data_IF_026563641780
#
_entry.id   IF_026563641780
#
_cell.length_a   1.000
_cell.length_b   1.000
_cell.length_c   1.000
_cell.angle_alpha   90.00
_cell.angle_beta   90.00
_cell.angle_gamma   90.00
#
_symmetry.space_group_name_H-M   'P 1'
#
loop_
_entity.id
_entity.type
_entity.pdbx_description
1 polymer ?
#
# COMPACT_ATOMS: atom_id res chain seq x y z
N UNK A 1 -1.34 16.44 10.13
CA UNK A 1 -0.83 15.94 9.43
C UNK A 1 -0.54 14.10 9.51
N UNK A 2 -0.69 13.49 8.37
CA UNK A 2 -0.77 12.18 8.38
C UNK A 2 0.72 11.43 9.04
N UNK A 3 0.44 10.76 10.21
CA UNK A 3 1.17 9.89 10.63
C UNK A 3 2.09 8.53 9.48
N UNK A 4 0.98 8.12 9.57
CA UNK A 4 0.71 6.93 8.32
C UNK A 4 0.20 7.07 7.23
N UNK A 5 1.06 6.86 5.80
CA UNK A 5 0.67 7.09 4.12
C UNK A 5 0.67 5.50 3.98
N UNK A 6 -1.06 4.95 3.52
CA UNK A 6 -0.87 2.98 3.64
C UNK A 6 -1.44 3.53 1.48
N UNK A 7 -0.26 2.83 1.19
CA UNK A 7 -0.52 2.86 -0.59
C UNK A 7 -1.04 1.62 -0.81
N UNK A 8 -2.67 1.46 -1.22
CA UNK A 8 -2.89 0.06 -1.31
C UNK A 8 -2.99 0.24 -3.49
N UNK A 9 -2.76 -1.16 -3.26
CA UNK A 9 -2.86 -1.42 -5.14
C UNK A 9 -4.24 -2.08 -5.94
N UNK A 10 -5.28 -2.20 -4.64
CA UNK A 10 -6.67 -1.94 -5.31
C UNK A 10 -7.13 -1.21 -3.89
N UNK A 11 -8.73 -1.00 -4.42
CA UNK A 11 -9.73 -0.17 -3.78
C UNK A 11 -10.25 -1.08 -2.25
N UNK A 12 -10.30 -2.31 -2.45
CA UNK A 12 -10.31 -3.22 -1.85
C UNK A 12 -9.81 -3.41 -0.61
N UNK A 13 -8.55 -3.10 -0.85
CA UNK A 13 -7.31 -3.63 -0.09
C UNK A 13 -7.04 -2.20 0.20
N UNK A 14 -7.33 -1.09 0.58
CA UNK A 14 -7.39 0.56 0.70
C UNK A 14 -8.36 0.37 1.91
N UNK A 15 -9.49 -0.12 1.37
CA UNK A 15 -10.72 0.07 2.67
C UNK A 15 -10.48 -0.78 3.52
N UNK A 16 -10.21 -2.40 2.94
CA UNK A 16 -9.98 -3.06 3.95
C UNK A 16 -9.20 -2.61 5.62
N UNK A 17 -7.50 -1.63 4.89
CA UNK A 17 -6.72 -1.48 5.81
C UNK A 17 -7.63 -0.40 6.48
N UNK A 18 -7.47 0.26 6.17
CA UNK A 18 -8.67 1.93 6.53
C UNK A 18 -9.35 1.05 7.53
N UNK A 19 -10.67 0.72 7.29
CA UNK A 19 -11.30 0.21 8.19
C UNK A 19 -10.82 -0.31 9.85
N UNK A 20 -9.41 -1.08 9.86
CA UNK A 20 -8.93 -1.45 10.41
C UNK A 20 -8.42 -0.30 11.42
N UNK A 21 -8.09 0.80 11.40
CA UNK A 21 -7.51 2.12 12.03
C UNK A 21 -8.88 2.77 12.59
N UNK A 22 -9.73 2.56 12.07
CA UNK A 22 -11.07 3.58 12.08
C UNK A 22 -12.09 2.84 13.30
N UNK A 23 -11.47 1.69 12.83
CA UNK A 23 -12.16 0.85 14.61
C UNK A 23 -11.46 0.76 15.84
N UNK A 24 -10.42 1.54 15.81
CA UNK A 24 -9.88 1.91 16.50
C UNK A 24 -9.71 3.26 17.53
N UNK A 25 -10.58 4.14 16.80
CA UNK A 25 -10.64 5.53 17.08
C UNK A 25 -9.65 6.57 16.44
N UNK A 26 -8.89 5.52 15.51
CA UNK A 26 -7.87 6.62 14.72
C UNK A 26 -8.40 7.68 13.37
N UNK A 27 -8.42 8.88 13.32
CA UNK A 27 -9.15 9.20 12.02
C UNK A 27 -8.20 8.62 10.99
N UNK A 28 -9.17 8.65 9.57
CA UNK A 28 -9.00 8.03 8.43
C UNK A 28 -9.36 8.36 7.28
N UNK A 29 -8.84 9.18 6.30
CA UNK A 29 -9.63 9.67 5.06
C UNK A 29 -8.83 8.61 4.00
N UNK A 30 -10.16 8.10 2.85
CA UNK A 30 -9.82 7.21 2.10
C UNK A 30 -10.16 8.01 0.73
N UNK A 31 -8.69 7.86 -0.31
CA UNK A 31 -8.79 8.38 -1.66
C UNK A 31 -8.52 7.49 -2.68
N UNK A 32 -9.59 7.51 -3.97
CA UNK A 32 -8.84 6.86 -4.99
C UNK A 32 -8.65 7.80 -5.89
N UNK A 33 -7.04 6.85 -6.56
CA UNK A 33 -6.77 7.80 -7.79
C UNK A 33 -6.55 7.26 -9.51
N UNK A 34 -7.22 7.67 -10.11
CA UNK A 34 -7.07 7.20 -11.36
C UNK A 34 -5.52 7.86 -12.09
N UNK A 35 -4.70 6.99 -12.39
CA UNK A 35 -3.64 7.31 -13.31
C UNK A 35 -2.70 7.73 -12.27
N UNK A 36 -2.02 9.32 -12.82
CA UNK A 36 -1.11 9.80 -11.87
C UNK A 36 -1.39 11.12 -11.02
N UNK A 37 -2.29 11.22 -11.16
CA UNK A 37 -3.30 12.46 -10.40
C UNK A 37 -2.57 12.47 -9.23
N UNK A 38 -2.38 13.57 -9.02
CA UNK A 38 -2.35 13.74 -7.03
C UNK A 38 -3.31 13.77 -6.48
N UNK A 39 -2.88 13.47 -5.55
CA UNK A 39 -4.43 13.58 -4.51
C UNK A 39 -4.69 14.95 -3.63
N UNK A 40 -5.36 15.06 -2.89
CA UNK A 40 -5.51 16.45 -2.50
C UNK A 40 -4.64 16.42 -1.27
N UNK A 41 -4.17 17.55 -1.16
CA UNK A 41 -3.61 17.74 0.60
C UNK A 41 -4.47 17.38 1.67
N UNK A 42 -5.93 17.79 1.76
CA UNK A 42 -6.48 17.78 2.87
C UNK A 42 -6.71 15.82 3.24
N UNK A 43 -6.08 15.05 2.11
CA UNK A 43 -6.19 13.86 2.81
C UNK A 43 -5.31 13.49 3.80
N UNK A 44 -4.09 13.94 3.70
CA UNK A 44 -3.01 14.14 4.37
C UNK A 44 -3.23 15.03 6.14
N UNK A 45 -4.13 15.59 6.23
CA UNK A 45 -4.78 16.50 7.40
C UNK A 45 -5.75 15.24 8.73
N UNK A 46 -5.91 13.85 7.63
CA UNK A 46 -6.21 12.69 9.16
C UNK A 46 -4.92 12.17 9.80
N UNK A 47 -5.00 11.29 11.25
CA UNK A 47 -3.84 10.33 11.65
C UNK A 47 -3.19 9.64 10.05
N UNK A 48 -4.33 9.13 9.23
CA UNK A 48 -3.92 7.78 8.50
C UNK A 48 -4.92 8.18 7.38
N UNK A 49 -3.93 8.56 6.38
CA UNK A 49 -4.22 8.72 4.93
C UNK A 49 -3.86 7.08 3.84
N UNK A 50 -5.15 7.06 3.26
CA UNK A 50 -5.17 5.25 2.50
C UNK A 50 -5.55 5.98 1.46
N UNK A 51 -4.35 5.75 0.08
CA UNK A 51 -4.54 5.60 -1.36
C UNK A 51 -4.77 4.96 -2.28
N UNK A 52 -5.65 4.25 -2.49
CA UNK A 52 -5.94 3.39 -3.57
C UNK A 52 -5.26 4.15 -4.76
N UNK A 53 -3.62 3.39 -5.19
CA UNK A 53 -3.54 3.83 -6.07
C UNK A 53 -4.00 3.10 -7.70
N UNK A 54 -4.57 1.74 -7.52
CA UNK A 54 -5.16 1.15 -8.71
C UNK A 54 -4.12 0.63 -9.73
N UNK A 55 -2.92 0.15 -9.22
CA UNK A 55 -1.97 -0.41 -10.06
C UNK A 55 -1.77 -1.95 -9.93
N UNK A 56 -3.05 -2.32 -9.24
CA UNK A 56 -2.73 -4.02 -9.64
C UNK A 56 -3.00 -4.81 -10.88
N UNK A 57 -3.50 -4.14 -11.77
CA UNK A 57 -3.69 -4.81 -13.65
C UNK A 57 -2.88 -3.68 -14.30
N UNK A 58 -2.45 -2.97 -13.93
CA UNK A 58 -1.10 -2.15 -14.79
C UNK A 58 0.07 -2.64 -14.72
N UNK A 59 0.29 -2.10 -15.84
CA UNK A 59 1.82 -2.38 -16.67
C UNK A 59 2.36 -2.59 -15.37
N UNK A 60 3.73 -2.87 -15.33
CA UNK A 60 5.09 -3.29 -14.16
C UNK A 60 5.54 -1.32 -14.18
N UNK A 61 5.74 -0.93 -15.14
CA UNK A 61 6.41 0.42 -15.11
C UNK A 61 5.50 1.86 -15.07
N UNK A 62 4.34 1.57 -15.48
CA UNK A 62 3.13 2.43 -14.76
C UNK A 62 2.40 2.03 -13.40
N UNK A 63 2.91 0.99 -12.53
CA UNK A 63 2.75 0.82 -11.29
C UNK A 63 3.85 1.46 -10.72
N UNK A 64 4.83 1.30 -10.75
CA UNK A 64 6.32 2.11 -10.40
C UNK A 64 6.04 3.80 -10.39
N UNK A 65 5.71 3.87 -11.71
CA UNK A 65 5.56 5.34 -12.19
C UNK A 65 4.31 5.71 -10.88
N UNK A 66 3.17 5.48 -10.84
CA UNK A 66 2.37 5.94 -9.93
C UNK A 66 2.69 6.05 -8.71
N UNK A 67 3.16 4.62 -8.35
CA UNK A 67 3.35 4.49 -6.76
C UNK A 67 4.62 5.45 -6.42
N UNK A 68 5.13 5.93 -7.34
CA UNK A 68 6.82 6.58 -7.00
C UNK A 68 6.21 8.24 -6.39
N UNK A 69 5.17 8.75 -7.60
CA UNK A 69 4.79 10.28 -7.17
C UNK A 69 3.84 10.24 -6.23
N UNK A 70 2.90 9.13 -5.80
CA UNK A 70 2.28 9.33 -4.68
C UNK A 70 3.26 8.87 -3.42
N UNK A 71 4.06 8.01 -3.39
CA UNK A 71 4.95 8.11 -1.75
C UNK A 71 5.56 9.63 -1.68
N UNK A 72 6.23 10.01 -2.84
CA UNK A 72 6.91 11.59 -3.24
C UNK A 72 5.89 12.58 -2.56
N UNK A 73 4.53 12.38 -2.63
CA UNK A 73 3.70 13.45 -2.58
C UNK A 73 3.44 13.13 -0.46
N UNK A 74 3.13 12.18 -0.61
CA UNK A 74 2.93 11.64 0.87
C UNK A 74 4.09 11.94 1.69
N UNK A 75 5.64 11.94 1.46
CA UNK A 75 6.49 13.03 2.24
C UNK A 75 6.57 13.76 2.22
N UNK A 76 6.28 14.90 1.19
CA UNK A 76 6.27 16.35 0.79
C UNK A 76 5.31 16.54 1.80
N UNK A 77 3.78 16.05 1.82
CA UNK A 77 3.13 16.50 2.92
C UNK A 77 3.14 15.94 4.21
N UNK A 78 4.47 15.60 5.01
CA UNK A 78 5.31 14.83 6.67
C UNK A 78 4.40 14.18 6.88
N UNK A 79 3.76 12.84 5.79
CA UNK A 79 3.92 11.64 6.63
C UNK A 79 5.00 11.01 7.07
N UNK A 80 4.72 10.66 8.26
CA UNK A 80 6.21 9.57 8.80
C UNK A 80 6.26 8.54 8.45
N UNK A 81 5.61 7.75 8.36
CA UNK A 81 5.59 6.06 7.58
C UNK A 81 4.99 6.19 6.23
N UNK A 82 5.27 5.06 5.69
CA UNK A 82 4.82 4.78 4.01
C UNK A 82 4.42 3.13 4.68
N UNK A 83 3.28 3.12 4.13
CA UNK A 83 2.54 1.43 4.18
C UNK A 83 2.32 0.81 2.54
N UNK A 84 2.78 0.34 1.90
CA UNK A 84 2.51 -0.48 0.75
C UNK A 84 1.62 -1.86 1.12
N UNK A 85 -0.13 -1.71 0.65
CA UNK A 85 -0.87 -2.52 1.05
C UNK A 85 -1.16 -3.42 -0.22
N UNK A 86 -0.62 -4.66 -0.54
CA UNK A 86 -0.52 -5.58 -1.74
C UNK A 86 -1.34 -6.83 -0.77
N UNK A 87 -1.62 -7.49 -2.12
CA UNK A 87 -2.92 -8.49 -1.74
C UNK A 87 -2.22 -9.55 -1.34
N UNK A 88 -3.21 -10.42 -0.40
CA UNK A 88 -2.14 -11.16 0.38
C UNK A 88 -2.00 -12.84 -0.27
N UNK A 89 -2.92 -13.17 -1.92
CA UNK A 89 -2.22 -13.97 -3.11
C UNK A 89 -1.35 -13.29 -3.75
N UNK A 90 -0.25 -12.72 -3.38
CA UNK A 90 0.97 -11.53 -4.17
C UNK A 90 0.75 -11.69 -5.77
N UNK A 91 -1.01 -11.24 -6.17
CA UNK A 91 -1.11 -10.80 -6.99
C UNK A 91 -0.93 -9.57 -7.24
N UNK A 92 -0.63 -9.03 -8.50
CA UNK A 92 -0.05 -7.46 -8.86
C UNK A 92 1.23 -7.00 -9.15
N UNK A 93 1.70 -5.93 -9.23
CA UNK A 93 3.20 -5.27 -8.91
C UNK A 93 3.61 -4.83 -7.92
N UNK A 94 4.06 -5.85 -6.93
CA UNK A 94 4.23 -5.99 -5.51
C UNK A 94 6.02 -5.37 -5.81
N UNK A 95 6.44 -6.17 -6.42
CA UNK A 95 8.12 -5.92 -6.59
C UNK A 95 8.35 -4.21 -7.35
N UNK A 96 7.45 -3.59 -7.94
CA UNK A 96 7.25 -2.19 -8.70
C UNK A 96 7.22 -1.33 -7.35
N UNK A 97 5.79 -1.30 -6.98
CA UNK A 97 5.86 -0.48 -5.59
C UNK A 97 6.66 -0.43 -4.64
N UNK A 98 7.63 -1.79 -4.09
CA UNK A 98 8.20 -1.60 -2.65
C UNK A 98 9.42 -0.81 -3.43
N UNK A 99 10.05 -1.00 -5.11
CA UNK A 99 11.34 -0.29 -5.62
C UNK A 99 10.76 0.95 -5.63
N UNK A 100 9.47 1.58 -5.82
CA UNK A 100 9.20 2.99 -5.94
C UNK A 100 8.65 3.34 -4.23
N UNK A 101 8.78 3.07 -3.49
CA UNK A 101 8.65 3.35 -2.09
C UNK A 101 10.03 3.80 -1.51
N UNK A 102 10.64 2.60 -1.56
CA UNK A 102 12.41 2.90 -1.20
C UNK A 102 12.99 3.42 -1.85
N UNK A 103 12.71 4.10 -3.31
CA UNK A 103 13.58 4.87 -4.02
C UNK A 103 13.14 6.71 -3.81
N UNK A 104 11.60 6.65 -3.59
CA UNK A 104 11.44 7.96 -3.04
C UNK A 104 11.20 8.46 -1.90
N UNK A 105 11.57 6.88 -0.87
CA UNK A 105 11.75 7.40 0.58
C UNK A 105 13.61 7.32 0.65
N UNK A 106 14.43 6.85 0.27
CA UNK A 106 15.66 6.53 0.50
C UNK A 106 15.65 5.99 1.61
N UNK A 107 14.87 5.20 1.81
CA UNK A 107 14.78 4.46 2.49
C UNK A 107 15.91 2.88 2.40
N UNK A 108 16.89 1.87 3.19
CA UNK A 108 17.62 1.12 3.20
C UNK A 108 17.33 -0.41 2.44
N UNK A 109 15.94 -0.09 3.46
CA UNK A 109 15.32 -1.40 3.48
C UNK A 109 13.64 -1.26 3.92
N UNK A 110 12.81 -2.52 3.36
CA UNK A 110 11.74 -2.64 3.67
C UNK A 110 11.28 -4.10 4.07
N UNK A 111 10.26 -3.75 5.31
CA UNK A 111 9.60 -5.21 5.53
C UNK A 111 8.30 -5.67 4.74
N UNK A 112 8.32 -6.70 4.47
CA UNK A 112 7.36 -7.22 4.04
C UNK A 112 6.81 -8.95 4.35
N UNK A 113 5.55 -8.37 4.63
CA UNK A 113 4.60 -9.63 5.39
C UNK A 113 3.57 -9.42 4.97
N UNK A 114 3.35 -10.38 4.16
CA UNK A 114 1.94 -10.96 2.97
C UNK A 114 1.03 -11.94 4.08
N UNK A 115 1.23 -12.67 4.92
CA UNK A 115 0.74 -13.64 5.70
C UNK A 115 -1.28 -12.99 5.96
N UNK A 116 -1.84 -13.35 5.78
CA UNK A 116 -3.26 -13.19 5.90
C UNK A 116 -3.78 -14.64 7.02
N UNK A 117 -3.80 -14.52 7.89
CA UNK A 117 -3.82 -16.21 8.22
C UNK A 117 -5.57 -16.66 8.60
N UNK A 118 -6.26 -15.69 8.75
CA UNK A 118 -8.02 -15.85 9.00
C UNK A 118 -8.33 -16.20 7.49
N UNK A 119 -7.71 -16.00 6.43
CA UNK A 119 -7.90 -16.65 5.26
C UNK A 119 -7.49 -17.58 4.54
N UNK A 120 -6.62 -18.56 5.38
CA UNK A 120 -5.50 -19.69 5.38
C UNK A 120 -4.81 -19.01 4.06
N UNK A 121 -3.78 -18.02 4.32
CA UNK A 121 -2.37 -17.89 3.60
C UNK A 121 -1.25 -17.02 4.21
N UNK A 122 -0.77 -18.01 4.45
CA UNK A 122 0.55 -18.53 5.64
C UNK A 122 1.55 -17.97 4.52
N UNK A 123 2.81 -17.26 5.32
CA UNK A 123 4.16 -17.18 5.03
C UNK A 123 4.71 -18.86 5.79
N UNK A 124 5.50 -19.05 5.12
CA UNK A 124 6.57 -20.50 5.96
C UNK A 124 8.14 -20.56 4.94
N UNK A 125 9.03 -20.46 5.71
CA UNK A 125 10.29 -20.49 4.90
C UNK A 125 10.44 -19.71 3.88
N UNK A 126 9.59 -18.38 3.74
CA UNK A 126 9.77 -17.46 2.60
C UNK A 126 8.96 -17.74 1.47
N UNK A 127 8.24 -18.46 1.37
CA UNK A 127 6.81 -19.40 0.26
C UNK A 127 5.85 -18.80 1.32
N UNK A 128 4.86 -18.14 -0.13
CA UNK A 128 3.39 -17.82 0.75
C UNK A 128 2.57 -19.05 0.16
N UNK A 129 1.57 -19.60 0.73
CA UNK A 129 0.62 -20.44 0.53
C UNK A 129 -0.69 -20.25 1.02
N UNK A 130 -1.53 -20.41 -0.30
CA UNK A 130 -3.43 -20.40 0.26
C UNK A 130 -3.62 -21.61 0.35
N UNK A 131 -4.48 -22.07 1.02
CA UNK A 131 -5.08 -23.18 1.29
C UNK A 131 -4.25 -24.61 1.62
N UNK A 132 -3.03 -24.15 2.17
CA UNK A 132 -2.01 -25.48 2.30
C UNK A 132 -1.12 -25.32 0.62
N UNK A 133 -1.32 -24.89 0.13
CA UNK A 133 -0.83 -24.55 -1.26
C UNK A 133 0.05 -24.17 -2.02
N UNK A 134 1.39 -24.03 -2.07
CA UNK A 134 2.30 -23.39 -2.24
C UNK A 134 2.38 -22.17 -3.88
N UNK A 135 1.87 -20.93 -4.07
CA UNK A 135 1.99 -19.81 -4.68
C UNK A 135 3.25 -20.55 -5.55
N UNK A 136 3.25 -20.27 -7.03
CA UNK A 136 4.02 -20.79 -7.82
C UNK A 136 4.38 -19.18 -8.04
#
# INVERSE_FOLDING_TARGET
MARLTVIADDLTGALDTGVQFANRCVSVRVAAVHGTAAVHEELFQADVAVIDAEVRHRSRQQAYKICLELVQQALRCGTDSVYIKTDSGLRGNIGAMFQAALDASGAAAAYYAPALPRMNRLTRGGIQYIDGVPIK
#
